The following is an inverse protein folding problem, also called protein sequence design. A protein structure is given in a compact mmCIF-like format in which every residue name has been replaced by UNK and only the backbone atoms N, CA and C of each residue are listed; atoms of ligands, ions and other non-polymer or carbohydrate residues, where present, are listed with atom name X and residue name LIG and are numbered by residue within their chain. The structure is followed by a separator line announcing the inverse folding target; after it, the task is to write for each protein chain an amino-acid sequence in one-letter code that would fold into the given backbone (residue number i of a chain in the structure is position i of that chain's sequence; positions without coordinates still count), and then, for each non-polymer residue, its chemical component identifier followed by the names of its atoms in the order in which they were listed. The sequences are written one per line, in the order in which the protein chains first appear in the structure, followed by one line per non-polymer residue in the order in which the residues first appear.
data_IF_513081046449
#
_entry.id   IF_513081046449
#
_cell.length_a   1.000
_cell.length_b   1.000
_cell.length_c   1.000
_cell.angle_alpha   90.00
_cell.angle_beta   90.00
_cell.angle_gamma   90.00
#
_symmetry.space_group_name_H-M   'P 1'
#
loop_
_entity.id
_entity.type
_entity.pdbx_description
1 polymer ?
#
# COMPACT_ATOMS: atom_id res chain seq x y z
N UNK A 1 -40.75 -27.40 20.57
CA UNK A 1 -40.15 -26.27 20.37
C UNK A 1 -38.84 -26.23 19.99
N UNK A 2 -38.68 -25.97 18.91
CA UNK A 2 -37.63 -26.40 18.19
C UNK A 2 -36.66 -25.11 17.68
N UNK A 3 -35.27 -25.33 18.07
CA UNK A 3 -34.74 -24.37 18.05
C UNK A 3 -33.13 -24.32 17.14
N UNK A 4 -33.78 -24.17 16.20
CA UNK A 4 -32.29 -23.52 15.34
C UNK A 4 -31.11 -23.37 15.37
N UNK A 5 -29.75 -23.88 15.19
CA UNK A 5 -29.07 -23.53 16.02
C UNK A 5 -28.09 -22.90 14.22
N UNK A 6 -28.01 -21.84 13.87
CA UNK A 6 -27.48 -20.93 13.27
C UNK A 6 -25.76 -21.88 12.93
N UNK A 7 -25.07 -22.31 12.32
CA UNK A 7 -23.92 -23.03 12.19
C UNK A 7 -23.04 -21.77 11.46
N UNK A 8 -22.25 -20.96 11.98
CA UNK A 8 -21.65 -19.64 11.60
C UNK A 8 -20.70 -20.16 10.89
N UNK A 9 -20.74 -19.93 9.37
CA UNK A 9 -19.65 -20.27 8.31
C UNK A 9 -18.45 -19.46 8.58
N UNK A 10 -17.42 -19.94 9.03
CA UNK A 10 -16.13 -19.05 9.02
C UNK A 10 -15.54 -18.91 7.55
N UNK A 11 -15.49 -18.02 7.21
CA UNK A 11 -15.21 -17.61 5.73
C UNK A 11 -14.11 -17.06 6.16
N UNK A 12 -13.21 -18.37 5.55
CA UNK A 12 -11.73 -18.15 5.77
C UNK A 12 -11.01 -17.16 4.65
N UNK A 13 -10.71 -15.90 5.05
CA UNK A 13 -9.94 -15.37 4.10
C UNK A 13 -9.17 -15.71 3.66
N UNK A 14 -9.24 -15.87 2.42
CA UNK A 14 -7.65 -16.81 1.68
C UNK A 14 -6.78 -15.37 0.96
N UNK A 15 -5.68 -14.92 1.70
CA UNK A 15 -4.96 -13.65 1.50
C UNK A 15 -4.27 -14.14 0.45
N UNK A 16 -4.16 -13.80 -1.12
CA UNK A 16 -3.74 -14.15 -1.78
C UNK A 16 -2.80 -13.16 -1.84
N UNK A 17 -1.29 -13.26 -1.54
CA UNK A 17 -0.13 -12.32 -1.84
C UNK A 17 -0.16 -12.46 -2.51
N UNK A 18 -0.17 -11.60 -3.97
CA UNK A 18 0.33 -11.74 -5.45
C UNK A 18 1.87 -11.02 -4.89
N UNK A 19 2.66 -12.26 -4.94
CA UNK A 19 4.13 -12.11 -5.17
C UNK A 19 5.00 -10.52 -4.76
N UNK A 20 5.46 -10.99 -3.43
CA UNK A 20 6.72 -10.24 -2.89
C UNK A 20 7.40 -11.51 -1.73
N UNK A 21 6.93 -12.64 -2.19
CA UNK A 21 7.82 -13.31 -0.63
C UNK A 21 9.31 -13.79 -0.85
N UNK A 22 10.02 -12.75 -1.49
CA UNK A 22 11.07 -12.80 -1.52
C UNK A 22 11.79 -11.36 -1.59
N UNK A 23 11.21 -10.85 -0.94
CA UNK A 23 12.35 -9.55 0.23
C UNK A 23 11.22 -9.29 1.55
N UNK A 24 11.20 -9.72 2.82
CA UNK A 24 10.24 -8.53 3.70
C UNK A 24 10.73 -7.58 3.42
N UNK A 25 10.36 -6.73 2.85
CA UNK A 25 10.74 -5.05 3.10
C UNK A 25 10.09 -4.71 4.38
N UNK A 26 11.85 -4.01 5.20
CA UNK A 26 11.01 -3.64 6.29
C UNK A 26 9.64 -3.04 6.31
N UNK A 27 9.92 -2.16 5.11
CA UNK A 27 9.00 -0.67 4.92
C UNK A 27 8.32 -1.02 3.15
N UNK A 28 6.86 -0.84 3.17
CA UNK A 28 6.26 -1.22 2.40
C UNK A 28 5.33 0.01 2.57
N UNK A 29 5.08 0.80 1.33
CA UNK A 29 4.02 1.41 0.34
C UNK A 29 3.19 0.85 -0.36
N UNK A 30 1.61 0.92 0.26
CA UNK A 30 0.37 -0.21 -0.10
C UNK A 30 -0.14 1.59 -1.25
N UNK A 31 -0.23 0.74 -2.26
CA UNK A 31 -1.37 1.36 -3.33
C UNK A 31 -2.44 0.62 -3.57
N UNK A 32 -3.80 1.07 -3.12
CA UNK A 32 -4.85 0.15 -3.81
C UNK A 32 -5.87 1.01 -5.29
N UNK A 33 -5.49 0.13 -6.06
CA UNK A 33 -6.15 0.88 -7.40
C UNK A 33 -7.85 1.02 -7.10
N UNK A 34 -8.29 0.30 -6.20
CA UNK A 34 -9.73 0.45 -6.29
C UNK A 34 -10.00 1.84 -5.64
N UNK A 35 -9.35 2.61 -4.85
CA UNK A 35 -9.70 3.56 -4.04
C UNK A 35 -9.15 4.77 -4.33
N UNK A 36 -7.78 4.76 -4.93
CA UNK A 36 -6.40 5.40 -5.07
C UNK A 36 -6.00 5.71 -3.68
N UNK A 37 -6.37 5.05 -2.46
CA UNK A 37 -5.67 5.18 -1.21
C UNK A 37 -4.08 4.92 -1.29
N UNK A 38 -3.10 5.28 -0.88
CA UNK A 38 -1.65 5.23 -0.45
C UNK A 38 -1.74 4.94 0.83
N UNK A 39 -0.67 3.93 1.23
CA UNK A 39 -0.63 4.11 3.19
C UNK A 39 0.88 3.37 3.02
N UNK A 40 1.48 3.54 4.19
CA UNK A 40 2.72 3.06 4.52
C UNK A 40 2.57 1.99 5.53
N UNK A 41 3.36 1.07 5.29
CA UNK A 41 3.48 -0.08 6.60
C UNK A 41 4.69 -0.16 6.80
N UNK A 42 5.24 -0.42 8.15
CA UNK A 42 6.30 -1.02 8.56
C UNK A 42 6.39 -1.10 10.02
N UNK A 43 5.97 -2.67 9.76
CA UNK A 43 5.60 -3.36 11.41
C UNK A 43 7.34 -3.47 11.78
N UNK A 44 8.22 -3.29 11.63
CA UNK A 44 9.35 -3.83 12.31
C UNK A 44 10.62 -2.69 12.29
N UNK A 45 10.38 -1.41 11.62
CA UNK A 45 11.05 -0.39 12.29
C UNK A 45 10.09 0.29 12.05
N UNK A 46 10.22 1.92 12.48
CA UNK A 46 9.61 3.10 12.53
C UNK A 46 10.46 3.88 11.53
N UNK A 47 9.47 4.67 10.45
CA UNK A 47 9.65 5.81 9.63
C UNK A 47 9.72 7.46 9.95
N UNK A 48 10.70 8.15 9.82
CA UNK A 48 10.95 9.72 10.58
C UNK A 48 10.90 10.24 9.78
N UNK A 49 10.77 9.81 8.47
CA UNK A 49 11.19 11.04 7.38
C UNK A 49 10.43 9.82 5.89
N UNK A 50 8.95 10.18 5.16
CA UNK A 50 8.52 9.78 4.39
C UNK A 50 8.23 10.87 3.09
N UNK A 51 8.98 10.48 2.17
CA UNK A 51 8.80 11.07 0.52
C UNK A 51 8.21 10.58 -0.19
N UNK A 52 7.37 11.03 -1.28
CA UNK A 52 7.39 10.38 -2.11
C UNK A 52 7.31 11.95 -3.88
N UNK A 53 7.45 11.58 -4.48
CA UNK A 53 7.15 12.25 -5.59
C UNK A 53 6.61 11.64 -6.76
N UNK A 54 6.18 12.28 -7.27
CA UNK A 54 5.27 12.26 -8.80
C UNK A 54 5.52 13.14 -9.81
N UNK A 55 6.18 12.11 -10.94
CA UNK A 55 6.87 13.05 -12.61
C UNK A 55 5.68 13.64 -12.69
N UNK A 56 4.15 12.78 -12.96
CA UNK A 56 3.20 12.91 -13.73
C UNK A 56 2.15 14.05 -12.75
N UNK A 57 2.82 14.43 -11.79
CA UNK A 57 2.40 15.64 -10.37
C UNK A 57 0.19 14.86 -10.27
N UNK A 58 0.43 13.25 -9.98
CA UNK A 58 -0.54 12.70 -9.45
C UNK A 58 -1.21 12.47 -8.48
N UNK A 59 -0.67 13.48 -7.81
CA UNK A 59 -1.06 13.31 -5.88
C UNK A 59 -2.46 14.48 -5.97
N UNK A 60 -3.45 14.40 -5.58
CA UNK A 60 -4.38 14.91 -5.23
C UNK A 60 -4.63 15.56 -3.55
N UNK A 61 -4.02 16.42 -3.53
CA UNK A 61 -3.75 17.13 -2.26
C UNK A 61 -5.06 17.16 -0.93
N UNK A 62 -6.74 17.32 -1.66
CA UNK A 62 -7.80 17.57 -1.75
C UNK A 62 -8.32 16.47 -0.88
N UNK A 63 -7.42 15.54 -0.98
CA UNK A 63 -8.04 13.89 -0.75
C UNK A 63 -7.19 13.11 0.37
N UNK A 64 -6.19 14.01 0.91
CA UNK A 64 -5.37 13.47 1.95
C UNK A 64 -6.26 13.62 3.55
N UNK A 65 -5.89 12.05 4.32
CA UNK A 65 -6.93 12.15 5.07
C UNK A 65 -6.80 13.02 6.25
N UNK A 66 -8.00 13.32 7.17
CA UNK A 66 -7.30 14.21 7.74
C UNK A 66 -6.24 14.04 9.41
N UNK A 67 -6.12 15.03 9.62
CA UNK A 67 -4.60 15.13 10.41
C UNK A 67 -3.49 14.55 10.23
N UNK A 68 -2.98 13.81 9.25
CA UNK A 68 -2.15 13.51 8.19
C UNK A 68 -1.22 14.79 7.70
N UNK A 69 -1.38 15.47 7.49
CA UNK A 69 -1.07 16.36 7.27
C UNK A 69 -0.95 17.70 7.95
N UNK A 70 0.54 17.80 8.67
CA UNK A 70 0.49 18.87 10.15
C UNK A 70 1.37 19.98 9.56
N UNK A 71 1.12 21.47 9.36
CA UNK A 71 2.26 21.98 9.06
C UNK A 71 2.97 22.42 10.24
N UNK A 72 4.31 22.89 10.07
CA UNK A 72 5.00 23.86 8.67
C UNK A 72 5.70 22.71 8.20
N UNK A 73 6.13 21.78 8.06
CA UNK A 73 7.03 20.51 7.84
C UNK A 73 6.54 19.13 7.02
N UNK A 74 5.41 19.16 6.92
CA UNK A 74 4.46 18.31 6.40
C UNK A 74 3.85 19.49 4.96
N UNK A 75 4.08 18.44 3.73
CA UNK A 75 3.57 19.08 2.81
C UNK A 75 3.02 18.37 1.86
N UNK A 76 1.87 18.25 1.07
CA UNK A 76 1.06 17.68 0.00
C UNK A 76 0.52 18.71 -0.89
N UNK A 77 1.16 18.27 -2.46
CA UNK A 77 1.28 19.04 -3.36
C UNK A 77 0.79 18.04 -4.70
N UNK A 78 0.49 18.08 -5.66
CA UNK A 78 0.46 17.43 -7.19
C UNK A 78 1.61 16.64 -7.52
N UNK A 79 3.09 17.42 -6.90
CA UNK A 79 4.03 17.01 -7.11
C UNK A 79 5.07 16.04 -6.68
N UNK A 80 4.32 16.19 -4.81
CA UNK A 80 4.75 15.79 -3.71
C UNK A 80 4.33 15.66 -2.51
N UNK A 81 4.42 14.32 -2.08
CA UNK A 81 3.87 14.09 -0.32
C UNK A 81 5.24 14.06 0.32
N UNK A 82 5.08 15.09 1.68
CA UNK A 82 6.35 14.82 2.15
C UNK A 82 5.42 14.67 3.57
N UNK A 83 6.04 13.65 4.31
CA UNK A 83 5.59 13.59 6.14
C UNK A 83 7.12 13.88 6.73
N UNK A 84 7.02 14.84 8.22
CA UNK A 84 8.23 14.52 8.86
C UNK A 84 7.95 13.99 10.07
N UNK A 85 8.25 13.04 10.51
CA UNK A 85 7.99 13.17 12.18
C UNK A 85 9.25 13.56 13.05
N UNK A 86 8.87 14.75 13.71
CA UNK A 86 9.54 14.96 14.87
C UNK A 86 9.45 14.64 15.87
N UNK A 87 10.49 14.12 16.21
CA UNK A 87 11.39 13.50 17.41
C UNK A 87 10.77 12.13 17.56
N UNK A 88 10.64 11.72 19.19
CA UNK A 88 10.31 10.46 19.64
C UNK A 88 8.90 9.64 19.06
N UNK A 89 8.45 10.15 18.42
CA UNK A 89 7.12 9.76 17.11
C UNK A 89 7.90 9.38 16.20
N UNK A 90 7.43 7.89 15.54
CA UNK A 90 8.11 7.50 14.81
C UNK A 90 7.03 6.61 13.53
N UNK A 91 6.83 6.23 12.88
CA UNK A 91 5.72 5.91 12.20
C UNK A 91 5.77 4.43 11.80
N UNK A 92 5.10 3.60 12.55
CA UNK A 92 5.30 2.31 12.02
C UNK A 92 3.73 1.96 11.24
N UNK A 93 3.05 2.82 10.98
CA UNK A 93 1.73 2.97 9.61
C UNK A 93 1.52 4.29 9.64
N UNK A 94 1.08 4.53 8.48
CA UNK A 94 0.25 5.79 7.94
C UNK A 94 -0.40 5.43 7.25
N UNK A 95 -1.89 5.79 7.16
CA UNK A 95 -2.70 6.04 6.00
C UNK A 95 -2.92 7.25 5.36
N UNK A 96 -2.40 7.93 4.19
CA UNK A 96 -2.41 9.06 3.27
C UNK A 96 -3.56 9.43 2.97
N UNK A 97 -4.67 8.42 2.76
CA UNK A 97 -5.89 8.59 2.32
C UNK A 97 -6.00 7.98 0.57
N UNK A 98 -7.20 8.57 -0.37
CA UNK A 98 -6.92 8.51 -1.54
C UNK A 98 -6.28 9.84 -2.48
N UNK A 99 -4.94 9.79 -1.87
CA UNK A 99 -3.92 10.62 -2.51
C UNK A 99 -3.98 10.66 -4.24
N UNK A 100 -3.85 9.69 -4.13
CA UNK A 100 -3.59 8.95 -5.96
C UNK A 100 -4.56 8.83 -7.04
N UNK A 101 -5.11 8.93 -8.05
CA UNK A 101 -6.42 8.60 -8.90
C UNK A 101 -6.36 7.01 -8.90
N UNK A 102 -7.36 6.57 -8.79
CA UNK A 102 -7.64 5.04 -8.74
C UNK A 102 -7.29 4.12 -10.49
N UNK A 103 -7.38 3.14 -10.50
CA UNK A 103 -7.25 2.80 -11.82
C UNK A 103 -5.38 2.70 -12.18
N UNK A 104 -4.61 2.87 -11.76
CA UNK A 104 -3.25 2.92 -11.78
C UNK A 104 -3.08 1.39 -11.68
N UNK A 105 -2.00 0.65 -12.66
CA UNK A 105 -1.75 -0.15 -12.48
C UNK A 105 -0.17 0.18 -11.75
N UNK A 106 0.48 -1.27 -11.66
CA UNK A 106 1.76 -0.81 -10.62
C UNK A 106 2.52 -0.28 -11.30
N UNK A 107 3.03 -0.92 -12.40
CA UNK A 107 3.95 -0.39 -13.29
C UNK A 107 4.06 0.93 -13.82
N UNK A 108 2.70 1.72 -13.88
CA UNK A 108 2.11 3.25 -14.22
C UNK A 108 2.92 3.93 -12.84
N UNK A 109 2.76 3.32 -11.64
CA UNK A 109 3.17 3.80 -10.37
C UNK A 109 4.52 3.69 -10.25
N UNK A 110 5.34 2.80 -10.38
CA UNK A 110 6.58 2.55 -10.28
C UNK A 110 7.07 3.29 -11.09
N UNK A 111 6.92 3.78 -12.38
CA UNK A 111 7.55 4.46 -13.50
C UNK A 111 6.94 5.68 -12.58
N UNK A 112 6.23 6.50 -12.18
CA UNK A 112 6.14 7.97 -11.97
C UNK A 112 6.53 8.35 -10.83
N UNK A 113 6.37 7.29 -9.69
CA UNK A 113 6.77 7.65 -8.27
C UNK A 113 7.94 7.46 -8.05
N UNK A 114 8.74 8.11 -7.50
CA UNK A 114 10.11 7.94 -6.52
C UNK A 114 9.46 7.84 -5.16
N UNK A 115 10.14 7.13 -4.23
CA UNK A 115 9.47 7.14 -2.78
C UNK A 115 11.12 7.02 -2.14
N UNK A 116 11.28 7.75 -0.93
CA UNK A 116 12.53 8.24 -0.50
C UNK A 116 11.98 8.20 1.14
N UNK A 117 12.40 8.32 1.42
CA UNK A 117 12.75 8.42 3.87
C UNK A 117 13.98 8.29 4.58
N UNK A 118 13.78 8.28 5.94
CA UNK A 118 14.54 7.82 6.76
C UNK A 118 14.14 6.78 7.95
N UNK A 119 14.95 6.23 8.08
CA UNK A 119 14.50 5.11 9.65
C UNK A 119 14.94 6.10 10.72
N UNK A 120 15.66 6.65 10.44
CA UNK A 120 16.56 7.13 12.04
C UNK A 120 15.94 8.58 12.23
N UNK A 121 15.93 8.30 13.91
CA UNK A 121 15.07 9.81 14.25
C UNK A 121 15.90 11.08 14.12
N UNK A 122 17.27 11.18 13.77
CA UNK A 122 17.75 12.19 13.49
C UNK A 122 17.49 12.83 12.00
N UNK A 123 16.80 12.32 11.37
CA UNK A 123 15.98 13.03 10.11
C UNK A 123 17.68 12.99 9.06
N UNK A 124 18.88 12.48 9.86
CA UNK A 124 20.11 11.94 8.42
C UNK A 124 20.11 11.25 7.36
N UNK A 125 19.98 12.14 6.21
CA UNK A 125 19.26 11.50 5.18
C UNK A 125 20.68 10.20 4.53
N UNK A 126 21.30 9.51 5.24
CA UNK A 126 22.32 8.23 5.16
C UNK A 126 21.28 7.04 5.24
N UNK A 127 20.62 7.20 6.21
CA UNK A 127 19.69 5.79 6.01
C UNK A 127 18.68 5.77 5.49
N UNK A 128 18.49 6.04 3.97
CA UNK A 128 17.72 5.85 2.43
C UNK A 128 16.60 4.62 2.33
N UNK A 129 15.65 5.02 2.83
CA UNK A 129 14.91 3.85 2.34
C UNK A 129 14.89 3.03 0.85
N UNK A 130 15.89 3.93 0.32
CA UNK A 130 16.75 3.73 -1.32
C UNK A 130 17.60 2.09 -1.35
N UNK A 131 18.17 2.10 0.11
CA UNK A 131 18.93 1.27 -0.17
C UNK A 131 18.57 -0.60 -0.29
N UNK A 132 17.52 -0.36 -0.41
CA UNK A 132 17.28 -1.78 -0.82
C UNK A 132 16.17 -2.29 0.22
N UNK A 133 15.38 -1.35 1.00
CA UNK A 133 14.23 -1.77 1.84
C UNK A 133 12.86 -1.34 1.51
N UNK A 134 12.79 -0.69 0.49
CA UNK A 134 11.50 -0.16 -0.05
C UNK A 134 10.37 -0.80 -0.84
N UNK A 135 9.57 -1.57 -0.62
CA UNK A 135 8.73 -2.47 -1.36
C UNK A 135 7.28 -1.60 -1.81
N UNK A 136 7.35 -1.56 -3.31
CA UNK A 136 5.71 -0.73 -3.78
C UNK A 136 5.15 -1.75 -3.84
N UNK A 137 3.90 -2.12 -2.71
CA UNK A 137 2.59 -3.20 -2.89
C UNK A 137 1.87 -2.55 -3.69
N UNK A 138 1.44 -3.14 -4.79
CA UNK A 138 0.04 -2.97 -5.33
C UNK A 138 -1.22 -3.79 -5.09
N UNK A 139 -2.40 -3.42 -4.36
CA UNK A 139 -3.21 -4.23 -4.26
C UNK A 139 -3.89 -4.64 -5.25
N UNK A 140 -3.69 -6.36 -5.74
CA UNK A 140 -4.79 -6.69 -6.77
C UNK A 140 -6.54 -6.54 -6.73
N UNK A 141 -6.57 -5.87 -8.09
CA UNK A 141 -7.82 -5.41 -8.38
C UNK A 141 -9.15 -6.95 -8.24
N UNK A 142 -10.29 -6.40 -7.58
CA UNK A 142 -11.24 -7.67 -7.22
C UNK A 142 -11.63 -8.23 -8.26
N UNK A 143 -11.55 -7.64 -10.01
CA UNK A 143 -11.54 -8.31 -10.85
C UNK A 143 -10.65 -9.57 -11.36
N UNK A 144 -9.61 -9.49 -11.00
CA UNK A 144 -8.25 -10.44 -11.11
C UNK A 144 -8.46 -11.23 -10.55
N UNK A 145 -9.13 -11.22 -9.08
CA UNK A 145 -9.37 -12.38 -8.27
C UNK A 145 -10.07 -13.33 -8.62
N UNK A 146 -11.34 -12.60 -9.52
CA UNK A 146 -12.48 -13.64 -9.67
C UNK A 146 -11.81 -14.11 -11.22
N UNK A 147 -11.22 -13.65 -11.92
CA UNK A 147 -11.03 -13.76 -12.95
C UNK A 147 -9.78 -14.91 -12.93
N UNK A 148 -9.13 -15.11 -12.02
CA UNK A 148 -7.88 -16.38 -11.66
C UNK A 148 -9.23 -17.41 -10.96
N UNK A 149 -10.33 -17.12 -10.35
CA UNK A 149 -11.05 -18.34 -9.71
C UNK A 149 -11.62 -18.96 -11.49
N UNK A 150 -12.44 -18.27 -11.80
CA UNK A 150 -13.07 -18.61 -12.90
C UNK A 150 -12.12 -19.73 -13.86
N UNK A 151 -10.77 -18.78 -14.03
CA UNK A 151 -9.89 -19.52 -14.66
C UNK A 151 -9.27 -20.53 -14.45
N UNK A 152 -9.48 -21.27 -13.15
CA UNK A 152 -8.87 -22.48 -12.62
C UNK A 152 -10.39 -23.25 -11.97
N UNK A 153 -11.33 -22.79 -12.04
CA UNK A 153 -12.47 -23.80 -12.48
C UNK A 153 -13.12 -24.61 -13.70
N UNK A 154 -12.54 -23.21 -14.86
CA UNK A 154 -12.82 -24.40 -16.06
C UNK A 154 -11.78 -25.24 -16.20
N UNK A 155 -10.36 -25.07 -15.93
CA UNK A 155 -9.68 -26.03 -15.79
C UNK A 155 -9.31 -27.17 -15.47
N UNK A 156 -10.30 -27.07 -14.09
CA UNK A 156 -11.16 -28.41 -13.35
C UNK A 156 -12.10 -28.64 -14.07
N UNK A 157 -12.61 -28.15 -14.55
CA UNK A 157 -13.89 -28.84 -15.67
C UNK A 157 -14.20 -29.40 -16.68
N UNK A 158 -12.70 -28.96 -17.21
CA UNK A 158 -12.32 -29.92 -18.62
C UNK A 158 -11.52 -31.20 -18.08
N UNK A 159 -10.41 -31.15 -17.23
CA UNK A 159 -9.93 -32.43 -16.77
C UNK A 159 -11.00 -33.66 -16.02
N UNK A 160 -12.06 -33.16 -16.09
CA UNK A 160 -13.38 -34.04 -15.66
C UNK A 160 -14.13 -34.93 -16.83
N UNK A 161 -13.70 -33.97 -17.94
CA UNK A 161 -14.43 -34.22 -19.45
C UNK A 161 -13.97 -35.17 -20.28
N UNK A 162 -12.09 -35.62 -19.93
CA UNK A 162 -11.12 -35.76 -20.86
C UNK A 162 -11.19 -37.21 -19.90
#
# INVERSE_FOLDING_TARGET
MRIARYTAFAVAALIFASSSIVNASPVSVIYDPASGNLSLDSPSRSVTTFEAKSAGNLFIPANVAPGVIAPPFDLITPAKLFKLSAGAGAYNSIDFGNVLPGGLGGDAIAADMSISGSLTPDGSGNNALDAGGLDIVVVPEPSSILLVGFGLMALLGLRRRS
#
